data_IF_458041344273
#
_entry.id   IF_458041344273
#
_cell.length_a   1.000
_cell.length_b   1.000
_cell.length_c   1.000
_cell.angle_alpha   90.00
_cell.angle_beta   90.00
_cell.angle_gamma   90.00
#
_symmetry.space_group_name_H-M   'P 1'
#
loop_
_entity.id
_entity.type
_entity.pdbx_description
1 polymer ?
#
# COMPACT_ATOMS: atom_id res chain seq x y z
N UNK A 1 11.34 2.41 -21.38
CA UNK A 1 9.93 2.91 -21.52
C UNK A 1 10.18 4.11 -20.75
N UNK A 2 9.16 4.99 -21.72
CA UNK A 2 8.57 5.94 -20.57
C UNK A 2 7.43 5.65 -20.15
N UNK A 3 7.38 5.72 -18.87
CA UNK A 3 6.34 4.94 -18.03
C UNK A 3 5.27 6.02 -17.58
N UNK A 4 4.42 5.97 -17.24
CA UNK A 4 3.63 7.26 -16.63
C UNK A 4 3.10 6.49 -15.23
N UNK A 5 3.89 7.11 -14.44
CA UNK A 5 2.39 6.80 -13.19
C UNK A 5 1.58 7.80 -12.78
N UNK A 6 0.23 7.10 -13.00
CA UNK A 6 -0.67 8.48 -12.43
C UNK A 6 -1.38 8.04 -11.58
N UNK A 7 -1.72 9.44 -10.40
CA UNK A 7 -2.09 9.25 -9.43
C UNK A 7 -3.27 10.40 -9.30
N UNK A 8 -4.30 10.38 -8.37
CA UNK A 8 -5.73 10.92 -8.29
C UNK A 8 -5.47 11.95 -7.14
N UNK A 9 -4.28 12.03 -6.78
CA UNK A 9 -3.54 12.77 -5.72
C UNK A 9 -2.31 13.77 -6.01
N UNK A 10 -1.99 14.95 -5.60
CA UNK A 10 -1.36 15.71 -5.91
C UNK A 10 -0.04 14.95 -5.36
N UNK A 11 0.64 14.35 -4.97
CA UNK A 11 1.70 13.51 -4.22
C UNK A 11 1.94 12.20 -4.26
N UNK A 12 2.67 11.22 -4.82
CA UNK A 12 3.17 10.05 -5.53
C UNK A 12 3.15 9.76 -3.45
N UNK A 13 2.75 8.84 -3.00
CA UNK A 13 2.77 7.97 -1.72
C UNK A 13 3.84 7.20 -1.81
N UNK A 14 4.36 6.47 -0.69
CA UNK A 14 5.67 5.54 -0.63
C UNK A 14 6.00 4.92 -1.65
N UNK A 15 4.76 3.80 -1.86
CA UNK A 15 4.69 2.77 -2.62
C UNK A 15 5.00 3.16 -3.90
N UNK A 16 4.14 4.29 -4.52
CA UNK A 16 4.24 4.68 -5.99
C UNK A 16 6.02 5.04 -6.01
N UNK A 17 6.70 5.96 -5.40
CA UNK A 17 7.98 6.42 -5.41
C UNK A 17 9.02 5.19 -5.00
N UNK A 18 8.18 4.06 -4.56
CA UNK A 18 9.60 2.39 -4.40
C UNK A 18 9.34 1.81 -5.83
N UNK A 19 7.93 1.84 -6.51
CA UNK A 19 8.18 1.26 -7.67
C UNK A 19 8.39 2.00 -9.04
N UNK A 20 8.52 3.45 -8.70
CA UNK A 20 9.40 4.19 -9.79
C UNK A 20 10.73 4.41 -9.50
N UNK A 21 11.24 4.10 -8.00
CA UNK A 21 12.27 3.88 -7.66
C UNK A 21 13.19 2.66 -8.62
N UNK A 22 12.63 1.32 -8.69
CA UNK A 22 12.70 -0.05 -9.43
C UNK A 22 12.70 -0.04 -10.74
N UNK A 23 11.50 1.02 -11.48
CA UNK A 23 11.45 1.01 -12.51
C UNK A 23 12.15 2.20 -13.81
N UNK A 24 12.88 2.64 -12.19
CA UNK A 24 14.11 3.95 -12.69
C UNK A 24 15.05 3.01 -12.50
N UNK A 25 15.41 2.47 -12.06
CA UNK A 25 16.83 1.23 -11.71
C UNK A 25 16.75 0.24 -13.13
N UNK A 26 16.11 -0.45 -13.93
CA UNK A 26 15.46 -0.88 -15.25
C UNK A 26 15.41 -0.60 -16.27
N UNK A 27 16.20 0.83 -16.09
CA UNK A 27 16.17 1.85 -17.19
C UNK A 27 15.42 2.30 -17.80
N UNK A 28 14.29 2.64 -17.17
CA UNK A 28 13.07 3.09 -17.90
C UNK A 28 13.24 4.73 -17.22
N UNK A 29 12.65 5.54 -17.94
CA UNK A 29 12.16 6.99 -17.94
C UNK A 29 10.79 7.61 -17.41
N UNK A 30 11.03 7.68 -15.82
CA UNK A 30 9.63 7.99 -14.81
C UNK A 30 9.14 9.15 -14.79
N UNK A 31 7.96 9.01 -15.36
CA UNK A 31 7.21 10.65 -15.35
C UNK A 31 5.88 10.52 -14.08
N UNK A 32 5.40 11.88 -13.69
CA UNK A 32 4.14 11.63 -12.50
C UNK A 32 3.41 12.55 -12.82
N UNK A 33 2.61 11.93 -13.25
CA UNK A 33 1.03 12.47 -13.21
C UNK A 33 0.14 12.88 -12.31
N UNK A 34 -0.39 13.63 -11.34
CA UNK A 34 -0.62 14.21 -10.26
C UNK A 34 -2.42 14.65 -10.39
N UNK A 35 -3.26 15.46 -9.64
CA UNK A 35 -4.14 15.96 -9.35
C UNK A 35 -4.18 17.24 -8.17
N UNK A 36 -4.20 18.32 -8.65
CA UNK A 36 -4.10 19.23 -7.46
C UNK A 36 -2.69 19.69 -7.18
N UNK A 37 -2.19 21.08 -6.10
CA UNK A 37 -1.06 21.58 -5.99
C UNK A 37 0.07 20.60 -6.11
N UNK A 38 1.16 20.54 -6.88
CA UNK A 38 2.38 19.95 -6.45
C UNK A 38 2.87 19.82 -5.47
N UNK A 39 2.87 18.73 -4.70
CA UNK A 39 4.09 18.49 -3.83
C UNK A 39 5.27 17.69 -3.85
N UNK A 40 6.50 17.91 -3.45
CA UNK A 40 7.81 17.31 -3.56
C UNK A 40 7.44 15.89 -3.47
N UNK A 41 8.15 14.95 -4.47
CA UNK A 41 8.28 13.72 -3.91
C UNK A 41 9.63 13.68 -2.86
N UNK A 42 9.36 12.65 -1.83
CA UNK A 42 10.70 12.26 -1.18
C UNK A 42 11.78 11.43 -1.55
N UNK A 43 11.78 10.91 -2.94
CA UNK A 43 12.62 10.33 -3.52
C UNK A 43 12.50 11.02 -5.51
N UNK A 44 13.99 11.44 -5.46
CA UNK A 44 14.30 11.85 -6.29
C UNK A 44 14.48 11.02 -7.95
N UNK A 45 12.97 10.39 -8.35
CA UNK A 45 12.96 9.00 -8.62
C UNK A 45 11.94 9.74 -10.30
N UNK A 46 11.49 10.79 -10.30
CA UNK A 46 10.67 11.29 -11.35
C UNK A 46 11.79 12.35 -11.92
N UNK A 47 11.64 11.50 -13.66
CA UNK A 47 12.22 12.71 -14.60
C UNK A 47 11.43 14.08 -14.90
N UNK A 48 10.21 13.74 -14.46
CA UNK A 48 9.29 14.76 -14.97
C UNK A 48 8.07 14.97 -13.84
N UNK A 49 7.24 15.68 -13.23
CA UNK A 49 6.43 15.75 -12.42
C UNK A 49 5.26 17.25 -12.86
N UNK A 50 4.20 16.44 -13.53
CA UNK A 50 3.03 17.35 -14.22
C UNK A 50 1.92 16.73 -13.03
N UNK A 51 0.85 18.26 -12.66
CA UNK A 51 0.12 17.84 -11.65
C UNK A 51 -1.41 18.76 -12.83
N UNK A 52 -2.54 18.05 -13.04
CA UNK A 52 -3.62 19.25 -13.51
C UNK A 52 -4.64 19.40 -12.19
N UNK A 53 -5.53 20.02 -12.30
CA UNK A 53 -6.42 20.97 -11.46
C UNK A 53 -6.72 19.48 -10.44
N UNK A 54 -7.10 20.19 -9.06
CA UNK A 54 -7.45 19.22 -7.88
C UNK A 54 -9.45 18.62 -8.31
N UNK A 55 -9.96 17.91 -8.34
CA UNK A 55 -10.74 17.20 -8.26
C UNK A 55 -11.26 16.73 -6.54
N UNK A 56 -12.57 16.93 -6.53
CA UNK A 56 -13.28 15.87 -5.28
C UNK A 56 -13.91 14.92 -6.23
N UNK A 57 -14.44 13.66 -4.69
CA UNK A 57 -15.15 12.47 -5.39
C UNK A 57 -16.66 12.33 -6.19
N UNK A 58 -17.34 13.56 -5.93
CA UNK A 58 -18.39 13.36 -6.68
C UNK A 58 -17.96 14.31 -8.60
N UNK A 59 -16.99 14.87 -8.56
CA UNK A 59 -16.95 15.25 -9.91
C UNK A 59 -15.95 14.41 -10.92
N UNK A 60 -14.63 13.63 -9.69
CA UNK A 60 -14.48 12.18 -10.60
C UNK A 60 -15.79 11.38 -11.37
N UNK A 61 -16.90 11.10 -10.73
CA UNK A 61 -18.09 10.56 -11.55
C UNK A 61 -18.41 11.18 -12.29
N UNK A 62 -18.68 11.96 -12.64
CA UNK A 62 -19.64 13.64 -13.20
C UNK A 62 -19.27 14.21 -14.12
N UNK A 63 -17.59 14.73 -13.83
CA UNK A 63 -17.44 15.74 -14.84
C UNK A 63 -16.45 15.37 -15.67
N UNK A 64 -17.08 15.50 -17.01
CA UNK A 64 -15.95 15.31 -17.96
C UNK A 64 -14.61 16.13 -18.26
N UNK A 65 -14.80 17.37 -17.80
CA UNK A 65 -14.00 18.15 -18.53
C UNK A 65 -12.57 18.33 -18.00
N UNK A 66 -12.70 17.42 -16.53
CA UNK A 66 -11.39 16.89 -15.90
C UNK A 66 -10.27 15.77 -16.57
N UNK A 67 -11.40 14.59 -17.49
CA UNK A 67 -11.21 13.54 -18.37
C UNK A 67 -10.65 13.90 -19.77
N UNK A 68 -11.09 14.96 -19.97
CA UNK A 68 -10.47 16.08 -21.28
C UNK A 68 -9.02 16.56 -20.77
N UNK A 69 -8.75 17.32 -19.52
CA UNK A 69 -7.63 17.59 -19.24
C UNK A 69 -7.02 16.75 -18.98
N UNK A 70 -7.07 15.10 -18.48
CA UNK A 70 -6.44 14.31 -18.25
C UNK A 70 -5.95 13.77 -19.61
N UNK A 71 -7.07 13.61 -20.59
CA UNK A 71 -6.19 13.12 -21.72
C UNK A 71 -5.35 14.02 -22.72
N UNK A 72 -5.53 14.93 -22.51
CA UNK A 72 -4.36 16.28 -23.48
C UNK A 72 -3.34 15.82 -22.39
N UNK A 73 -3.12 16.23 -21.29
CA UNK A 73 -1.53 15.98 -20.78
C UNK A 73 -1.13 14.71 -20.55
N UNK A 74 -1.68 13.66 -20.56
CA UNK A 74 -1.46 12.36 -20.83
C UNK A 74 -0.85 12.42 -22.70
N UNK A 75 -1.91 12.90 -23.82
CA UNK A 75 -1.42 12.65 -25.19
C UNK A 75 -0.17 13.70 -25.26
N UNK A 76 0.28 14.70 -24.51
CA UNK A 76 1.49 15.31 -24.50
C UNK A 76 3.01 14.86 -24.35
N UNK A 77 2.25 14.21 -23.03
CA UNK A 77 3.84 13.12 -22.40
C UNK A 77 4.12 12.02 -23.27
N UNK A 78 2.80 11.42 -24.30
CA UNK A 78 3.00 10.38 -25.13
C UNK A 78 3.56 8.87 -24.25
N UNK A 79 3.31 8.49 -23.58
CA UNK A 79 3.81 7.08 -22.55
C UNK A 79 3.64 6.21 -23.71
N UNK A 80 4.66 5.05 -23.16
CA UNK A 80 4.49 4.00 -23.79
C UNK A 80 3.41 3.16 -23.34
N UNK A 81 3.33 3.17 -21.55
CA UNK A 81 2.50 2.84 -20.67
C UNK A 81 2.12 3.49 -19.70
N UNK A 82 1.06 3.50 -18.90
CA UNK A 82 0.57 4.19 -17.85
C UNK A 82 0.46 3.14 -16.59
N UNK A 83 1.34 3.48 -15.59
CA UNK A 83 0.60 2.94 -14.52
C UNK A 83 0.49 3.84 -13.43
N UNK A 84 -1.23 2.92 -13.66
CA UNK A 84 -2.33 3.64 -13.25
C UNK A 84 -2.74 3.53 -11.40
N UNK A 85 -2.88 3.96 -10.52
CA UNK A 85 -2.59 3.80 -9.53
C UNK A 85 -4.06 4.23 -8.54
N UNK A 86 -4.51 3.46 -8.41
CA UNK A 86 -6.10 3.69 -7.32
C UNK A 86 -7.06 3.42 -8.63
N UNK A 87 -8.27 3.50 -8.55
CA UNK A 87 -9.50 3.49 -9.50
C UNK A 87 -10.07 4.40 -10.22
N UNK A 88 -9.15 5.92 -9.48
CA UNK A 88 -9.62 6.97 -10.46
C UNK A 88 -8.99 7.25 -11.45
N UNK A 89 -7.59 7.30 -11.15
CA UNK A 89 -6.26 7.00 -12.39
C UNK A 89 -6.45 6.13 -12.76
N UNK A 90 -6.85 4.67 -12.90
CA UNK A 90 -7.31 3.61 -13.96
C UNK A 90 -8.18 4.28 -14.62
N UNK A 91 -9.66 4.66 -14.13
CA UNK A 91 -10.87 4.59 -15.05
C UNK A 91 -10.67 5.80 -15.93
N UNK A 92 -9.74 6.82 -15.12
CA UNK A 92 -9.45 7.69 -16.27
C UNK A 92 -8.52 7.72 -17.70
N UNK A 93 -7.53 6.90 -17.28
CA UNK A 93 -6.86 6.48 -17.94
C UNK A 93 -7.27 5.07 -18.69
N UNK A 94 -8.19 4.45 -18.84
CA UNK A 94 -8.93 3.41 -19.41
C UNK A 94 -9.76 3.29 -20.18
N UNK A 95 -10.03 5.48 -20.92
CA UNK A 95 -10.44 5.93 -21.96
C UNK A 95 -9.30 6.20 -22.73
N UNK A 96 -8.03 5.92 -22.74
CA UNK A 96 -7.17 6.57 -23.83
C UNK A 96 -6.64 5.11 -24.47
N UNK A 97 -5.70 5.48 -25.22
CA UNK A 97 -5.35 4.50 -26.45
C UNK A 97 -3.64 3.59 -25.85
N UNK A 98 -3.74 4.49 -24.41
CA UNK A 98 -1.81 3.67 -24.19
C UNK A 98 -2.33 2.59 -23.33
N UNK A 99 -1.49 1.38 -23.78
CA UNK A 99 -1.02 0.45 -22.86
C UNK A 99 -1.24 1.10 -21.22
N UNK A 100 -1.86 0.16 -20.56
CA UNK A 100 -1.77 0.22 -18.84
C UNK A 100 -2.15 -0.89 -17.91
N UNK A 101 -0.99 -0.73 -16.69
CA UNK A 101 -0.58 -1.67 -15.80
C UNK A 101 -1.95 -0.71 -14.59
N UNK A 102 -3.14 -1.94 -14.30
CA UNK A 102 -4.25 -0.87 -12.84
C UNK A 102 -3.28 -1.47 -11.44
N UNK A 103 -3.11 -0.32 -10.95
CA UNK A 103 -2.53 -1.01 -9.28
C UNK A 103 -3.65 -0.82 -8.70
N UNK A 104 -4.31 -2.16 -7.68
CA UNK A 104 -5.63 -1.63 -7.22
C UNK A 104 -5.00 -1.81 -5.52
N UNK A 105 -4.72 -0.94 -4.94
CA UNK A 105 -4.01 -1.24 -3.62
C UNK A 105 -4.92 -0.68 -2.45
N UNK A 106 -6.02 -0.86 -2.79
CA UNK A 106 -7.53 -0.12 -1.84
C UNK A 106 -8.43 -1.25 -1.34
N UNK A 107 -8.16 -2.34 -2.82
CA UNK A 107 -9.72 -3.05 -3.12
C UNK A 107 -11.19 -2.62 -2.78
N UNK A 108 -10.85 -1.54 -3.82
CA UNK A 108 -12.10 -0.36 -3.73
C UNK A 108 -13.46 -0.93 -3.72
N UNK A 109 -13.81 -1.80 -4.07
CA UNK A 109 -15.21 -2.03 -3.78
C UNK A 109 -15.27 -2.89 -2.48
N UNK A 110 -14.40 -3.66 -1.57
CA UNK A 110 -14.69 -3.53 -0.02
C UNK A 110 -14.35 -2.20 0.66
N UNK A 111 -13.63 -2.06 0.20
CA UNK A 111 -13.23 -0.23 0.91
C UNK A 111 -14.28 0.43 1.47
N UNK A 112 -15.15 0.29 0.29
CA UNK A 112 -17.05 1.09 0.56
C UNK A 112 -17.47 1.22 2.16
N UNK A 113 -16.91 -0.16 2.52
CA UNK A 113 -17.52 -0.19 3.79
C UNK A 113 -17.13 0.69 4.79
N UNK A 114 -15.91 1.61 4.55
CA UNK A 114 -15.67 2.78 5.42
C UNK A 114 -16.54 3.80 5.37
N UNK A 115 -16.86 4.02 4.34
CA UNK A 115 -17.50 4.64 3.85
C UNK A 115 -19.11 4.78 4.87
N UNK A 116 -19.82 3.33 5.22
CA UNK A 116 -21.30 3.33 6.38
C UNK A 116 -20.66 4.49 7.64
N UNK A 117 -19.58 4.62 7.81
CA UNK A 117 -19.42 5.24 9.33
C UNK A 117 -19.50 6.54 8.80
N UNK A 118 -19.50 7.18 7.73
CA UNK A 118 -19.69 8.57 7.45
C UNK A 118 -21.13 9.45 7.80
N UNK A 119 -21.22 11.05 7.94
CA UNK A 119 -22.61 11.53 8.08
C UNK A 119 -23.19 10.87 6.97
N UNK A 120 -24.37 10.72 7.24
CA UNK A 120 -25.48 10.75 5.95
C UNK A 120 -25.40 11.88 4.70
N UNK A 121 -25.05 13.26 5.01
CA UNK A 121 -25.07 14.43 3.93
C UNK A 121 -23.81 13.76 3.15
N UNK A 122 -22.36 13.41 3.68
CA UNK A 122 -21.46 12.99 3.30
C UNK A 122 -21.58 12.33 2.06
N UNK A 123 -22.94 10.62 2.67
CA UNK A 123 -22.85 9.68 2.24
C UNK A 123 -23.92 9.59 0.85
N UNK A 124 -24.81 10.69 0.51
CA UNK A 124 -25.28 11.28 -0.02
C UNK A 124 -24.69 11.84 -1.27
N UNK A 125 -23.98 12.52 -0.32
CA UNK A 125 -22.65 13.32 -1.97
C UNK A 125 -21.89 12.53 -2.73
N UNK A 126 -21.53 11.34 -2.46
CA UNK A 126 -20.53 10.38 -2.76
C UNK A 126 -21.08 9.71 -3.50
N UNK A 127 -22.47 9.48 -3.25
CA UNK A 127 -23.12 8.26 -3.72
C UNK A 127 -23.20 7.77 -5.10
N UNK A 128 -22.88 8.78 -5.90
CA UNK A 128 -22.59 8.61 -7.50
C UNK A 128 -21.28 7.65 -7.85
N UNK A 129 -20.34 8.43 -7.00
CA UNK A 129 -19.09 7.91 -7.25
C UNK A 129 -19.12 6.18 -6.43
N UNK A 130 -19.66 5.89 -5.04
CA UNK A 130 -19.59 4.95 -4.42
C UNK A 130 -20.17 3.61 -5.27
N UNK A 131 -21.49 4.07 -6.18
CA UNK A 131 -22.15 3.19 -7.18
C UNK A 131 -21.01 2.76 -8.10
N UNK A 132 -20.69 3.84 -8.68
CA UNK A 132 -19.88 3.37 -9.90
C UNK A 132 -18.72 2.51 -9.82
N UNK A 133 -17.93 2.54 -8.18
CA UNK A 133 -16.85 1.60 -8.06
C UNK A 133 -16.53 0.45 -8.44
N UNK A 134 -17.82 -0.34 -8.13
CA UNK A 134 -17.86 -2.07 -8.28
C UNK A 134 -17.85 -2.44 -9.57
N UNK A 135 -18.55 -1.61 -10.44
CA UNK A 135 -18.33 -1.77 -12.02
C UNK A 135 -17.41 -1.16 -12.60
N UNK A 136 -16.62 -0.32 -12.52
CA UNK A 136 -15.30 0.50 -13.04
C UNK A 136 -14.13 -0.53 -12.55
N UNK A 137 -14.54 -1.12 -11.27
CA UNK A 137 -13.32 -1.94 -10.93
C UNK A 137 -13.49 -3.39 -11.49
N UNK A 138 -14.76 -3.80 -11.50
CA UNK A 138 -14.83 -5.27 -12.34
C UNK A 138 -14.58 -5.08 -13.77
N UNK A 139 -14.68 -3.99 -14.87
CA UNK A 139 -14.58 -3.10 -15.90
C UNK A 139 -12.93 -3.41 -16.04
N UNK A 140 -12.21 -2.70 -15.18
CA UNK A 140 -10.71 -2.45 -15.21
C UNK A 140 -10.09 -3.87 -14.82
N UNK A 141 -10.18 -4.79 -13.83
CA UNK A 141 -9.99 -6.13 -14.11
C UNK A 141 -9.97 -6.64 -15.31
N UNK A 142 -10.89 -6.77 -15.67
CA UNK A 142 -11.22 -7.41 -17.09
C UNK A 142 -10.59 -7.35 -18.05
N UNK A 143 -9.95 -6.13 -18.18
CA UNK A 143 -9.87 -5.25 -19.41
C UNK A 143 -8.00 -5.57 -19.32
N UNK A 144 -7.42 -4.95 -18.45
CA UNK A 144 -5.90 -4.42 -18.05
C UNK A 144 -5.26 -5.81 -16.79
N UNK A 145 -4.08 -5.65 -17.00
CA UNK A 145 -2.85 -6.34 -16.42
C UNK A 145 -3.43 -5.86 -15.14
N UNK A 146 -3.52 -6.19 -13.90
CA UNK A 146 -3.69 -5.83 -12.55
C UNK A 146 -2.83 -6.15 -11.72
N UNK A 147 -2.34 -5.05 -10.66
CA UNK A 147 -1.11 -5.17 -9.77
C UNK A 147 -1.95 -5.31 -8.19
N UNK A 148 -1.78 -6.12 -7.40
CA UNK A 148 -2.66 -5.38 -6.19
C UNK A 148 -1.39 -6.14 -4.88
N UNK A 149 -2.05 -5.80 -3.66
CA UNK A 149 -0.68 -5.78 -2.81
C UNK A 149 -1.00 -6.97 -1.58
N UNK A 150 -1.91 -8.08 -1.71
CA UNK A 150 -1.90 -9.45 -1.21
C UNK A 150 -2.79 -10.18 -1.85
N UNK A 151 -2.59 -11.50 -1.50
CA UNK A 151 -3.39 -12.48 -2.18
C UNK A 151 -4.85 -12.87 -1.74
N UNK A 152 -5.04 -12.16 -0.79
CA UNK A 152 -6.47 -12.30 -0.96
C UNK A 152 -6.87 -11.57 -1.65
N UNK A 153 -6.87 -9.94 -1.93
CA UNK A 153 -7.17 -9.17 -3.00
C UNK A 153 -7.45 -10.37 -4.51
N UNK A 154 -6.41 -11.08 -4.43
CA UNK A 154 -5.42 -11.63 -5.83
C UNK A 154 -6.88 -12.63 -6.20
N UNK A 155 -6.97 -13.55 -5.35
CA UNK A 155 -7.58 -14.78 -5.42
C UNK A 155 -8.91 -14.00 -5.43
N UNK A 156 -9.46 -12.87 -5.00
CA UNK A 156 -11.09 -12.66 -5.34
C UNK A 156 -11.08 -12.00 -7.25
N UNK A 157 -9.96 -10.85 -6.80
CA UNK A 157 -9.69 -10.95 -8.43
C UNK A 157 -9.14 -11.42 -10.03
N UNK A 158 -8.67 -12.78 -9.71
CA UNK A 158 -8.72 -13.94 -10.15
C UNK A 158 -9.97 -14.68 -10.78
N UNK A 159 -10.71 -14.23 -9.87
CA UNK A 159 -12.16 -15.49 -10.22
C UNK A 159 -12.85 -14.27 -11.78
N UNK A 160 -12.01 -13.33 -12.06
CA UNK A 160 -12.35 -11.97 -13.34
C UNK A 160 -11.82 -12.50 -14.26
N UNK A 161 -10.00 -12.38 -13.87
CA UNK A 161 -9.06 -11.92 -14.97
C UNK A 161 -7.77 -13.05 -13.86
N UNK A 162 -7.30 -13.87 -15.35
CA UNK A 162 -5.92 -14.38 -14.70
C UNK A 162 -4.34 -13.35 -15.10
N UNK A 163 -4.87 -12.43 -15.04
CA UNK A 163 -3.74 -11.17 -15.26
C UNK A 163 -3.18 -10.52 -14.23
N UNK A 164 -3.34 -11.19 -13.04
CA UNK A 164 -3.19 -10.69 -11.72
C UNK A 164 -1.93 -10.37 -11.01
N UNK A 165 -1.04 -9.68 -10.52
CA UNK A 165 0.20 -9.40 -10.20
C UNK A 165 0.47 -9.06 -8.44
N UNK A 166 0.58 -9.94 -7.80
CA UNK A 166 0.53 -9.51 -6.44
C UNK A 166 2.44 -8.72 -6.27
N UNK A 167 2.00 -7.38 -5.64
CA UNK A 167 3.13 -6.51 -5.36
C UNK A 167 3.29 -6.09 -3.77
N UNK A 168 3.47 -6.67 -2.39
CA UNK A 168 3.90 -6.39 -1.28
C UNK A 168 3.80 -4.81 -0.99
N UNK A 169 3.57 -4.12 -0.39
CA UNK A 169 4.34 -2.91 0.47
C UNK A 169 5.19 -3.17 1.34
N UNK A 170 6.45 -3.38 0.01
CA UNK A 170 7.63 -3.64 0.99
C UNK A 170 8.54 -2.31 1.18
N UNK A 171 9.40 -1.90 1.96
CA UNK A 171 10.61 -0.88 1.57
C UNK A 171 11.67 -0.75 0.34
N UNK A 172 11.98 -0.34 0.22
CA UNK A 172 13.29 -0.47 -0.04
C UNK A 172 14.71 -0.39 0.75
N UNK A 173 15.54 -1.50 0.12
CA UNK A 173 16.94 -1.72 0.84
C UNK A 173 17.57 -0.58 1.60
N UNK A 174 17.65 0.50 0.41
CA UNK A 174 18.02 1.79 1.02
C UNK A 174 17.54 2.32 2.02
N UNK A 175 16.47 2.26 2.27
CA UNK A 175 15.61 2.92 3.61
C UNK A 175 15.93 2.37 4.98
N UNK A 176 16.50 0.91 4.72
CA UNK A 176 17.05 0.10 5.93
C UNK A 176 18.52 -0.47 6.17
N UNK A 177 19.23 0.42 5.04
CA UNK A 177 20.69 0.39 5.31
C UNK A 177 21.72 0.94 6.28
N UNK A 178 21.29 1.63 7.25
CA UNK A 178 21.90 2.09 8.30
C UNK A 178 21.26 1.97 9.70
N UNK A 179 20.13 1.44 9.57
CA UNK A 179 19.29 0.65 10.92
C UNK A 179 20.53 0.23 11.89
N UNK A 180 20.21 0.67 13.01
CA UNK A 180 21.00 0.39 13.95
C UNK A 180 20.39 -1.44 14.61
N UNK A 181 21.37 -1.67 14.69
CA UNK A 181 21.43 -3.50 15.70
C UNK A 181 21.76 -2.89 16.88
N UNK A 182 20.17 -3.27 18.30
CA UNK A 182 20.31 -3.45 19.13
C UNK A 182 20.16 -4.96 19.65
N UNK A 183 21.45 -5.95 19.91
CA UNK A 183 21.04 -7.00 20.81
C UNK A 183 20.04 -7.02 21.70
N UNK A 184 20.56 -6.03 23.13
CA UNK A 184 19.53 -6.01 23.98
C UNK A 184 18.22 -5.16 23.88
N UNK A 185 17.41 -5.17 22.84
CA UNK A 185 16.02 -4.40 22.50
C UNK A 185 15.43 -5.35 23.63
N UNK A 186 14.46 -4.29 23.86
CA UNK A 186 13.33 -5.00 25.08
C UNK A 186 11.94 -3.80 24.42
N UNK A 187 10.80 -4.34 24.99
CA UNK A 187 9.28 -3.89 24.89
C UNK A 187 9.09 -3.89 23.31
N UNK A 188 7.49 -3.52 23.52
CA UNK A 188 6.85 -3.23 21.99
C UNK A 188 6.10 -2.02 21.76
N UNK A 189 6.52 -1.73 19.75
CA UNK A 189 6.27 -1.03 19.53
C UNK A 189 4.79 -1.01 18.61
N UNK A 190 3.89 0.37 18.29
CA UNK A 190 2.92 0.77 17.53
C UNK A 190 3.43 2.08 16.78
N UNK A 191 3.27 1.39 15.41
CA UNK A 191 3.17 2.69 14.41
C UNK A 191 2.19 2.66 14.09
N UNK A 192 1.28 4.16 14.08
CA UNK A 192 0.23 4.43 13.23
C UNK A 192 -0.32 5.45 13.88
N UNK A 193 -1.22 6.65 13.00
CA UNK A 193 -1.91 7.96 13.76
C UNK A 193 -3.24 7.84 14.25
N UNK A 194 -3.68 5.97 13.45
CA UNK A 194 -5.00 5.19 13.74
C UNK A 194 -4.91 4.72 15.60
N UNK A 195 -4.08 5.01 16.09
CA UNK A 195 -4.11 5.07 17.68
C UNK A 195 -4.49 6.14 18.20
N UNK A 196 -4.14 7.42 17.65
CA UNK A 196 -4.63 8.68 17.90
C UNK A 196 -6.12 9.45 17.74
N UNK A 197 -7.01 8.72 16.93
CA UNK A 197 -8.20 8.86 16.36
C UNK A 197 -9.64 8.45 17.73
N UNK A 198 -9.94 9.17 17.98
CA UNK A 198 -11.16 9.12 18.64
C UNK A 198 -12.33 7.89 18.39
N UNK A 199 -12.54 7.32 17.48
CA UNK A 199 -13.10 6.27 16.97
C UNK A 199 -12.24 5.58 15.85
N UNK A 200 -11.92 3.92 16.03
CA UNK A 200 -11.32 3.66 14.98
C UNK A 200 -12.17 3.03 13.63
N UNK A 201 -11.25 3.09 12.99
CA UNK A 201 -12.37 2.15 11.45
C UNK A 201 -12.45 0.95 11.90
N UNK A 202 -13.18 0.07 11.53
CA UNK A 202 -13.92 -1.25 11.67
C UNK A 202 -12.62 -2.08 11.61
N UNK A 203 -11.84 -1.97 10.61
CA UNK A 203 -10.34 -2.92 10.34
C UNK A 203 -9.01 -2.74 10.70
N UNK A 204 -9.66 -1.43 11.76
CA UNK A 204 -8.34 -0.79 12.38
C UNK A 204 -8.58 -0.88 14.56
N UNK A 205 -9.44 -1.67 14.69
CA UNK A 205 -10.23 -1.63 15.95
C UNK A 205 -8.98 -2.20 17.07
N UNK A 206 -8.30 -1.40 17.75
CA UNK A 206 -7.31 -1.21 19.25
C UNK A 206 -8.22 -1.40 20.55
N UNK A 207 -9.68 -1.26 20.12
CA UNK A 207 -9.92 -1.00 21.27
C UNK A 207 -9.70 -2.31 22.25
N UNK A 208 -9.43 -2.04 23.55
CA UNK A 208 -9.04 -2.61 24.91
C UNK A 208 -7.48 -2.96 24.75
N UNK A 209 -6.56 -3.12 23.49
CA UNK A 209 -4.96 -3.58 24.03
C UNK A 209 -4.40 -3.08 24.39
N UNK A 210 -4.62 -1.55 25.00
CA UNK A 210 -4.15 -0.45 26.34
C UNK A 210 -4.52 -1.50 27.56
N UNK A 211 -5.14 -1.88 28.09
CA UNK A 211 -5.86 -2.36 29.26
C UNK A 211 -5.23 -3.75 29.74
N UNK A 212 -4.29 -4.44 28.27
CA UNK A 212 -3.72 -5.55 28.84
C UNK A 212 -2.20 -5.36 28.91
N UNK A 213 -1.81 -4.86 27.65
CA UNK A 213 -0.41 -4.58 27.69
C UNK A 213 0.00 -3.39 27.30
N UNK A 214 1.56 -2.55 27.87
CA UNK A 214 1.87 -1.81 27.49
C UNK A 214 2.91 -1.38 26.18
N UNK A 215 3.05 -0.27 25.56
CA UNK A 215 3.46 -0.05 24.41
C UNK A 215 3.62 1.02 23.50
N UNK A 216 4.94 1.74 23.38
CA UNK A 216 4.78 3.21 22.96
C UNK A 216 4.15 3.40 21.47
N UNK A 217 3.85 4.12 21.35
CA UNK A 217 3.37 4.95 19.72
C UNK A 217 4.00 5.72 18.74
N UNK A 218 3.96 5.31 17.83
CA UNK A 218 4.79 6.15 16.64
C UNK A 218 4.06 6.74 15.88
N UNK A 219 3.93 8.10 15.22
CA UNK A 219 3.31 8.65 14.39
C UNK A 219 3.61 9.67 13.91
N UNK A 220 3.72 10.27 12.44
CA UNK A 220 4.47 11.44 11.81
C UNK A 220 6.23 11.61 11.76
N UNK A 221 6.74 11.28 12.32
CA UNK A 221 8.11 10.79 12.10
C UNK A 221 8.34 10.51 10.90
N UNK A 222 9.74 11.56 10.39
CA UNK A 222 10.61 11.08 9.30
C UNK A 222 10.76 9.54 9.72
N UNK A 223 11.26 8.84 8.51
CA UNK A 223 11.50 7.09 8.30
C UNK A 223 12.56 7.07 8.84
N UNK A 224 13.91 7.44 8.59
CA UNK A 224 15.22 7.30 9.66
C UNK A 224 15.10 7.52 10.74
N UNK A 225 14.39 8.42 11.25
CA UNK A 225 13.86 8.59 12.69
C UNK A 225 13.04 7.34 13.18
N UNK A 226 12.26 7.17 12.75
CA UNK A 226 11.10 5.98 12.99
C UNK A 226 11.86 5.19 13.06
N UNK A 227 12.60 4.20 11.98
CA UNK A 227 13.37 3.24 12.48
C UNK A 227 14.57 3.18 12.83
N UNK A 228 15.14 3.95 13.64
CA UNK A 228 16.08 4.23 14.74
C UNK A 228 15.55 4.12 15.78
N UNK A 229 14.31 4.20 15.87
CA UNK A 229 13.54 4.02 17.41
C UNK A 229 13.48 2.74 17.45
N UNK A 230 12.39 2.34 16.22
CA UNK A 230 12.16 0.86 15.89
C UNK A 230 13.48 0.09 16.52
N UNK A 231 14.63 0.20 16.38
CA UNK A 231 15.65 -0.47 16.80
C UNK A 231 15.63 -0.53 18.06
N UNK A 232 15.41 0.02 18.81
CA UNK A 232 15.68 -0.45 19.85
C UNK A 232 14.19 -1.30 21.12
N UNK A 233 13.47 -1.53 19.94
CA UNK A 233 12.21 -2.52 20.65
C UNK A 233 12.20 -3.77 19.72
N UNK A 234 11.76 -4.69 20.96
CA UNK A 234 12.17 -6.19 20.68
C UNK A 234 10.62 -6.50 19.50
N UNK A 235 9.55 -5.94 19.66
CA UNK A 235 8.08 -6.38 19.21
C UNK A 235 7.89 -5.08 18.98
N UNK A 236 7.09 -5.79 17.11
CA UNK A 236 6.13 -4.57 16.54
C UNK A 236 4.61 -5.54 16.79
N UNK A 237 3.63 -4.75 17.02
CA UNK A 237 2.69 -4.91 17.28
C UNK A 237 1.44 -4.68 16.20
N UNK A 238 0.41 -5.46 15.71
CA UNK A 238 -0.42 -4.97 14.60
C UNK A 238 -1.68 -5.67 15.27
N UNK A 239 -2.51 -5.17 16.44
CA UNK A 239 -3.16 -5.60 17.28
C UNK A 239 -4.72 -5.72 16.78
N UNK A 240 -5.07 -5.18 15.54
CA UNK A 240 -6.66 -5.28 14.94
C UNK A 240 -7.39 -6.45 15.37
N UNK A 241 -8.65 -5.94 16.26
CA UNK A 241 -9.60 -6.39 16.13
C UNK A 241 -10.09 -7.15 14.66
N UNK A 242 -10.35 -9.00 14.70
CA UNK A 242 -11.22 -9.27 13.41
C UNK A 242 -12.06 -8.53 12.41
N UNK A 243 -11.43 -8.54 11.39
CA UNK A 243 -12.70 -8.07 10.37
C UNK A 243 -12.76 -8.61 8.80
N UNK A 244 -13.80 -8.86 8.62
CA UNK A 244 -13.59 -10.03 6.82
C UNK A 244 -13.14 -8.97 6.34
N UNK A 245 -12.34 -7.75 6.12
CA UNK A 245 -11.40 -6.62 5.49
C UNK A 245 -9.69 -7.40 5.51
N UNK A 246 -9.78 -7.92 6.43
CA UNK A 246 -8.59 -8.00 7.32
C UNK A 246 -7.23 -9.42 5.87
N UNK A 247 -8.18 -9.74 5.80
CA UNK A 247 -7.70 -10.85 4.55
C UNK A 247 -7.08 -9.91 3.70
N UNK A 248 -7.65 -9.02 2.74
CA UNK A 248 -7.15 -8.09 1.83
C UNK A 248 -5.94 -7.05 2.12
N UNK A 249 -5.64 -6.99 3.78
CA UNK A 249 -4.72 -5.76 4.12
C UNK A 249 -3.47 -6.62 3.91
N UNK A 250 -2.42 -5.44 3.31
CA UNK A 250 -1.09 -6.31 3.41
C UNK A 250 -0.30 -4.46 3.93
N UNK A 251 0.23 -4.45 5.32
CA UNK A 251 0.18 -3.33 6.33
C UNK A 251 1.66 -3.13 5.91
N UNK A 252 2.08 -2.16 5.29
CA UNK A 252 3.30 -1.74 5.38
C UNK A 252 4.44 -1.91 6.43
N UNK A 253 3.91 -1.53 7.84
CA UNK A 253 4.49 -1.45 9.31
C UNK A 253 4.66 -3.09 9.30
N UNK A 254 4.38 -4.32 8.61
CA UNK A 254 4.61 -4.97 9.58
C UNK A 254 6.43 -5.57 8.87
N UNK A 255 6.18 -5.28 7.68
CA UNK A 255 7.56 -5.27 6.90
C UNK A 255 8.48 -4.41 7.53
N UNK A 256 8.21 -3.07 8.17
CA UNK A 256 8.92 -2.13 8.57
C UNK A 256 9.72 -2.70 9.73
N UNK A 257 8.85 -3.07 10.61
CA UNK A 257 9.39 -3.92 11.98
C UNK A 257 10.14 -5.01 11.85
N UNK A 258 9.86 -6.07 10.87
CA UNK A 258 11.09 -6.86 10.38
C UNK A 258 12.25 -6.46 9.39
N UNK A 259 12.07 -5.30 8.98
CA UNK A 259 13.36 -4.85 8.24
C UNK A 259 14.19 -3.68 9.47
N UNK A 260 13.65 -3.80 11.04
CA UNK A 260 14.61 -3.31 11.55
C UNK A 260 14.82 -3.84 12.62
N UNK A 261 14.62 -5.36 12.78
CA UNK A 261 14.83 -6.24 13.22
C UNK A 261 13.91 -6.86 14.39
N UNK A 262 12.20 -6.70 14.38
CA UNK A 262 11.66 -6.42 15.70
C UNK A 262 11.11 -7.84 14.82
N UNK A 263 10.68 -8.63 15.93
CA UNK A 263 9.65 -9.67 15.99
C UNK A 263 8.13 -9.47 15.59
N UNK A 264 7.41 -9.79 15.32
CA UNK A 264 6.15 -9.25 15.07
C UNK A 264 4.83 -10.03 15.89
N UNK A 265 4.17 -8.86 16.83
CA UNK A 265 3.04 -9.86 17.20
C UNK A 265 1.77 -9.46 16.51
N UNK A 266 0.84 -10.15 15.96
CA UNK A 266 0.10 -9.56 15.16
C UNK A 266 -1.51 -10.62 14.99
N UNK A 267 -2.46 -10.11 14.79
CA UNK A 267 -4.11 -11.23 15.08
C UNK A 267 -3.76 -12.64 13.72
N UNK A 268 -4.52 -13.68 13.96
CA UNK A 268 -4.24 -14.70 13.63
C UNK A 268 -4.16 -14.38 12.12
N UNK A 269 -5.85 -13.62 11.73
CA UNK A 269 -6.15 -13.29 10.57
C UNK A 269 -5.31 -12.75 9.59
N UNK A 270 -4.29 -11.36 10.07
CA UNK A 270 -3.38 -10.56 9.33
C UNK A 270 -2.30 -11.39 9.39
N UNK A 271 -1.78 -12.52 10.05
CA UNK A 271 -0.62 -13.51 10.07
C UNK A 271 -1.33 -13.86 8.64
N UNK A 272 -2.44 -14.68 8.48
CA UNK A 272 -2.78 -15.39 6.98
C UNK A 272 -2.35 -14.45 6.22
N UNK A 273 -3.14 -12.85 5.96
CA UNK A 273 -3.22 -12.01 5.02
C UNK A 273 -1.73 -11.91 4.23
N UNK A 274 -0.44 -11.75 5.28
CA UNK A 274 1.10 -11.52 5.14
C UNK A 274 1.72 -13.25 4.70
N UNK A 275 0.72 -13.86 4.34
CA UNK A 275 1.50 -15.37 3.90
C UNK A 275 2.12 -15.81 5.67
N UNK A 276 2.21 -16.15 6.33
CA UNK A 276 2.60 -16.30 7.51
C UNK A 276 4.38 -16.35 7.64
N UNK A 277 4.00 -14.88 7.45
CA UNK A 277 5.43 -14.50 7.67
C UNK A 277 6.80 -14.92 8.75
N UNK A 278 7.90 -15.53 8.45
CA UNK A 278 8.59 -15.54 9.74
C UNK A 278 8.66 -14.50 10.61
N UNK A 279 9.64 -14.90 11.99
CA UNK A 279 9.35 -13.82 13.10
C UNK A 279 8.23 -13.16 13.66
N UNK A 280 6.81 -14.06 13.10
CA UNK A 280 6.32 -13.50 13.71
C UNK A 280 5.29 -14.50 14.09
N UNK A 281 4.15 -13.79 15.43
CA UNK A 281 3.39 -14.54 16.41
C UNK A 281 2.18 -14.28 16.39
N UNK A 282 1.32 -15.25 15.94
CA UNK A 282 -0.32 -14.86 15.86
C UNK A 282 -1.17 -15.22 17.12
N UNK A 283 -2.03 -14.56 17.06
CA UNK A 283 -2.39 -14.32 18.78
C UNK A 283 -4.39 -14.21 18.06
N UNK A 284 -4.89 -15.33 18.51
CA UNK A 284 -6.64 -15.10 18.05
C UNK A 284 -7.50 -14.03 19.26
N UNK A 285 -7.09 -13.74 20.38
CA UNK A 285 -7.75 -12.52 21.25
C UNK A 285 -6.69 -11.89 22.11
N UNK A 286 -7.51 -10.74 22.57
CA UNK A 286 -6.49 -9.83 23.34
C UNK A 286 -5.59 -10.53 24.63
N UNK A 287 -6.71 -11.14 24.86
CA UNK A 287 -6.31 -12.17 26.69
C UNK A 287 -4.70 -13.12 26.09
N UNK A 288 -4.74 -13.50 24.86
CA UNK A 288 -3.22 -14.26 24.93
C UNK A 288 -2.16 -13.38 24.73
N UNK A 289 -2.30 -12.40 24.55
CA UNK A 289 -1.28 -11.21 24.01
C UNK A 289 0.36 -11.17 24.92
N UNK A 290 -0.16 -11.40 26.63
CA UNK A 290 0.76 -11.16 27.53
C UNK A 290 1.95 -12.82 28.07
N UNK A 291 0.65 -13.53 27.50
CA UNK A 291 1.05 -14.84 27.32
C UNK A 291 2.14 -14.79 25.93
N UNK A 292 1.95 -14.57 25.01
CA UNK A 292 3.12 -14.67 23.78
C UNK A 292 4.19 -13.60 24.27
N UNK A 293 3.76 -12.50 24.15
CA UNK A 293 5.25 -11.73 24.45
C UNK A 293 6.02 -12.57 25.84
N UNK A 294 5.64 -12.77 26.66
CA UNK A 294 6.40 -13.27 28.15
C UNK A 294 7.30 -14.67 27.43
N UNK A 295 6.45 -15.89 26.11
CA UNK A 295 6.86 -16.86 26.17
C UNK A 295 7.55 -17.30 24.84
N UNK A 296 7.53 -16.13 24.24
CA UNK A 296 8.06 -15.88 22.53
C UNK A 296 9.61 -16.02 22.96
N UNK A 297 10.50 -17.21 22.12
CA UNK A 297 11.64 -17.04 22.46
C UNK A 297 12.35 -15.86 22.03
N UNK A 298 13.76 -15.38 22.42
CA UNK A 298 14.40 -14.13 21.89
C UNK A 298 14.98 -14.88 20.57
N UNK A 299 15.00 -13.87 19.18
CA UNK A 299 15.65 -13.87 18.03
C UNK A 299 16.59 -12.76 18.23
N UNK A 300 18.26 -13.03 17.43
CA UNK A 300 18.62 -12.11 17.24
C UNK A 300 18.63 -10.92 16.17
N UNK A 301 18.58 -9.97 16.65
CA UNK A 301 18.20 -9.08 15.46
C UNK A 301 18.51 -8.90 14.01
N UNK A 302 19.80 -9.47 13.76
CA UNK A 302 20.63 -10.05 12.97
C UNK A 302 20.10 -11.00 11.69
N UNK A 303 19.52 -11.94 12.53
CA UNK A 303 18.85 -13.10 11.99
C UNK A 303 17.51 -12.50 11.17
N UNK A 304 16.69 -11.84 11.97
CA UNK A 304 15.71 -11.21 11.41
C UNK A 304 15.65 -10.11 10.21
N UNK A 305 17.17 -9.07 10.63
CA UNK A 305 17.84 -8.14 9.10
C UNK A 305 18.03 -8.99 7.94
N UNK A 306 18.98 -10.01 8.28
CA UNK A 306 19.48 -11.08 7.04
C UNK A 306 18.40 -11.58 6.28
N UNK A 307 17.14 -11.90 7.06
CA UNK A 307 15.62 -12.64 6.16
C UNK A 307 15.23 -11.79 5.80
N UNK A 308 15.04 -10.72 6.72
CA UNK A 308 13.93 -9.00 5.59
C UNK A 308 14.52 -8.34 4.48
N UNK A 309 16.39 -8.17 4.85
CA UNK A 309 16.60 -7.15 3.47
C UNK A 309 16.76 -8.16 2.29
N UNK A 310 16.42 -9.84 2.51
CA UNK A 310 16.58 -10.60 1.18
C UNK A 310 15.78 -10.88 0.85
N UNK A 311 14.62 -11.10 1.53
CA UNK A 311 13.19 -11.80 1.03
C UNK A 311 11.67 -10.34 0.87
N UNK A 312 12.18 -9.40 1.89
CA UNK A 312 10.94 -8.24 2.34
C UNK A 312 11.37 -6.86 2.09
N UNK A 313 12.21 -6.73 0.77
CA UNK A 313 12.37 -5.54 -0.13
C UNK A 313 12.13 -5.59 -1.44
N UNK A 314 11.69 -4.20 -2.02
CA UNK A 314 10.83 -3.92 -3.05
C UNK A 314 11.81 -4.35 -4.25
N UNK A 315 13.07 -4.54 -4.27
CA UNK A 315 14.16 -5.21 -5.46
C UNK A 315 13.78 -6.34 -5.31
N UNK A 316 13.12 -7.43 -4.60
CA UNK A 316 13.03 -9.00 -5.07
C UNK A 316 11.65 -9.16 -5.63
N UNK A 317 10.81 -7.93 -6.31
CA UNK A 317 10.04 -7.64 -6.61
C UNK A 317 9.88 -7.30 -8.00
N UNK A 318 11.42 -6.50 -8.25
CA UNK A 318 11.46 -5.93 -9.71
C UNK A 318 10.93 -6.71 -10.96
N UNK A 319 11.53 -8.16 -11.00
CA UNK A 319 10.85 -9.14 -11.73
C UNK A 319 9.44 -8.83 -12.44
N UNK A 320 8.57 -9.10 -11.70
CA UNK A 320 7.21 -8.80 -11.34
C UNK A 320 6.93 -8.12 -11.59
N UNK A 321 7.09 -6.83 -11.43
CA UNK A 321 6.64 -5.48 -12.29
C UNK A 321 6.97 -5.21 -13.51
N UNK A 322 8.56 -5.58 -14.05
CA UNK A 322 8.57 -5.54 -15.50
C UNK A 322 7.75 -6.67 -15.84
N UNK A 323 7.60 -8.22 -15.88
CA UNK A 323 6.78 -8.80 -16.30
C UNK A 323 4.96 -8.13 -16.49
N UNK A 324 4.84 -7.37 -15.40
CA UNK A 324 3.07 -6.88 -15.70
C UNK A 324 3.35 -5.86 -16.66
N UNK A 325 4.46 -4.86 -16.59
CA UNK A 325 4.46 -3.70 -17.84
C UNK A 325 4.75 -4.55 -19.65
N UNK A 326 5.47 -5.59 -19.55
CA UNK A 326 5.75 -6.54 -20.54
C UNK A 326 4.32 -7.06 -21.11
N UNK A 327 3.46 -7.86 -20.09
CA UNK A 327 2.22 -8.56 -20.52
C UNK A 327 1.01 -7.21 -20.90
N UNK A 328 1.42 -6.34 -20.02
CA UNK A 328 0.42 -5.26 -20.47
C UNK A 328 0.27 -4.81 -21.57
N UNK A 329 2.26 -4.71 -22.58
CA UNK A 329 1.69 -3.95 -23.64
C UNK A 329 1.43 -5.09 -24.77
N UNK A 330 2.42 -6.62 -24.52
CA UNK A 330 1.91 -7.36 -25.34
C UNK A 330 0.11 -7.70 -25.51
N UNK A 331 -0.90 -7.47 -24.18
CA UNK A 331 -2.27 -7.59 -23.94
C UNK A 331 -3.10 -6.27 -25.61
N UNK A 332 -2.25 -4.85 -25.59
CA UNK A 332 -2.29 -4.11 -26.62
C UNK A 332 -2.41 -4.23 -27.46
N UNK A 333 -1.26 -4.73 -28.25
CA UNK A 333 -1.16 -5.29 -29.73
C UNK A 333 -2.43 -6.26 -29.93
#
# INVERSE_FOLDING_TARGET
MKILHAYHKNKPDHRIEREAYIAKQQGHQIIFLGMGAAEKPQLDVFDDFITIRSVNNREVATDESIRSEWAEVVSEIDPDIIHANDIIAAHFSSKLKTPMVYDDREYWSWQRIQFKSWPMWKRIAIRPFTNAIPKWEKELISKYVTITVSEGIAAEQRKISPNIFVLRNFGLLSEFKDVPINPNREGIAYVGSDYNLKKFAKHRDLTGVKDLVSFDVFSGLPRQELYNKLSNYRFGLLPFRYSDYHKYVSASKTYDYLNCGLQVIMTRVLYEAHDKLPFTYPFDEFTGLQNIIDNTEYVNPKEILEYSHKNLVWETQGDLLQKAYVLALELHE
#
